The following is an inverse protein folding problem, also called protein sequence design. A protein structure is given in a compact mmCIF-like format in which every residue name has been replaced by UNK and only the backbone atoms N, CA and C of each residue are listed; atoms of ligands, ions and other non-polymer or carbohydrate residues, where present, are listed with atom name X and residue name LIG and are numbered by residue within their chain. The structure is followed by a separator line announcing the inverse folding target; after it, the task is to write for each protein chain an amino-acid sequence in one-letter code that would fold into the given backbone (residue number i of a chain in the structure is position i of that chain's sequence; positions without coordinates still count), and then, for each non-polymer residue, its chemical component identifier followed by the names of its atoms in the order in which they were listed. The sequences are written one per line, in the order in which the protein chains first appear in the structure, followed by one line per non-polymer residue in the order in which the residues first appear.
data_IF_222118155825
#
_entry.id   IF_222118155825
#
_cell.length_a   1.000
_cell.length_b   1.000
_cell.length_c   1.000
_cell.angle_alpha   90.00
_cell.angle_beta   90.00
_cell.angle_gamma   90.00
#
_symmetry.space_group_name_H-M   'P 1'
#
loop_
_entity.id
_entity.type
_entity.pdbx_description
1 polymer ?
#
# COMPACT_ATOMS: atom_id res chain seq x y z
N UNK A 1 -15.07 -5.92 -29.46
CA UNK A 1 -14.53 -5.33 -28.49
C UNK A 1 -14.19 -3.62 -28.85
N UNK A 2 -14.54 -2.79 -28.33
CA UNK A 2 -15.16 -1.84 -29.07
C UNK A 2 -13.99 -0.96 -28.47
N UNK A 3 -13.54 0.49 -29.56
CA UNK A 3 -12.14 1.42 -28.85
C UNK A 3 -12.45 1.88 -27.79
N UNK A 4 -13.73 2.03 -27.27
CA UNK A 4 -13.91 2.65 -25.72
C UNK A 4 -13.33 1.47 -24.81
N UNK A 5 -13.77 -0.03 -24.61
CA UNK A 5 -13.45 -0.85 -24.20
C UNK A 5 -11.45 -1.21 -24.08
N UNK A 6 -11.12 -0.86 -25.30
CA UNK A 6 -9.41 -0.98 -25.55
C UNK A 6 -8.93 0.50 -24.93
N UNK A 7 -9.49 1.88 -24.98
CA UNK A 7 -9.19 2.87 -24.32
C UNK A 7 -9.59 2.90 -22.82
N UNK A 8 -10.43 2.47 -22.67
CA UNK A 8 -10.39 1.77 -20.53
C UNK A 8 -9.47 0.80 -20.21
N UNK A 9 -9.22 -0.44 -21.16
CA UNK A 9 -8.27 -1.39 -20.66
C UNK A 9 -6.65 -0.73 -20.66
N UNK A 10 -6.36 0.41 -21.46
CA UNK A 10 -5.36 0.74 -21.61
C UNK A 10 -4.90 1.88 -20.39
N UNK A 11 -6.04 2.45 -20.11
CA UNK A 11 -5.84 3.65 -19.19
C UNK A 11 -5.16 2.78 -17.62
N UNK A 12 -6.32 1.46 -17.46
CA UNK A 12 -5.83 1.02 -16.23
C UNK A 12 -4.47 0.24 -15.56
N UNK A 13 -3.83 0.22 -17.27
CA UNK A 13 -2.45 -0.98 -17.12
C UNK A 13 -1.43 0.14 -16.65
N UNK A 14 -0.82 -0.51 -15.96
CA UNK A 14 0.43 0.48 -15.16
C UNK A 14 1.57 0.48 -16.47
N UNK A 15 1.75 -0.55 -17.60
CA UNK A 15 3.09 0.14 -17.80
C UNK A 15 2.48 1.05 -18.82
N UNK A 16 0.95 1.08 -19.56
CA UNK A 16 0.58 2.59 -20.15
C UNK A 16 0.68 3.87 -19.65
N UNK A 17 0.19 3.66 -18.32
CA UNK A 17 0.71 4.85 -17.31
C UNK A 17 2.13 5.25 -17.15
N UNK A 18 2.91 4.29 -16.67
CA UNK A 18 4.21 4.63 -16.99
C UNK A 18 4.93 5.41 -18.18
N UNK A 19 4.49 4.67 -19.35
CA UNK A 19 5.01 5.50 -20.82
C UNK A 19 4.82 6.54 -20.62
N UNK A 20 3.44 7.13 -20.45
CA UNK A 20 2.89 8.42 -20.48
C UNK A 20 3.60 8.83 -20.08
N UNK A 21 4.11 8.99 -18.33
CA UNK A 21 4.67 9.56 -18.03
C UNK A 21 6.08 10.12 -17.79
N UNK A 22 6.59 8.95 -18.64
CA UNK A 22 8.21 8.83 -19.36
C UNK A 22 7.94 10.24 -20.53
N UNK A 23 6.83 9.64 -21.64
CA UNK A 23 6.76 10.43 -22.75
C UNK A 23 6.56 12.42 -22.62
N UNK A 24 5.51 12.64 -20.90
CA UNK A 24 5.69 13.85 -20.68
C UNK A 24 6.90 14.15 -20.32
N UNK A 25 7.89 13.81 -19.64
CA UNK A 25 8.92 13.94 -19.22
C UNK A 25 10.29 14.43 -20.36
N UNK A 26 10.09 13.49 -21.12
CA UNK A 26 10.67 14.11 -22.97
C UNK A 26 10.19 15.29 -23.04
N UNK A 27 9.03 15.50 -23.41
CA UNK A 27 7.87 16.14 -23.88
C UNK A 27 8.94 17.85 -23.19
N UNK A 28 8.65 17.95 -21.48
CA UNK A 28 8.75 19.03 -20.59
C UNK A 28 10.90 18.86 -21.13
N UNK A 29 11.32 18.18 -20.69
CA UNK A 29 12.40 18.32 -21.26
C UNK A 29 12.98 19.36 -22.71
N UNK A 30 12.69 18.98 -23.70
CA UNK A 30 12.21 19.38 -25.13
C UNK A 30 12.06 20.53 -24.79
N UNK A 31 11.03 21.20 -24.49
CA UNK A 31 10.44 21.96 -24.72
C UNK A 31 11.37 23.15 -23.50
N UNK A 32 12.24 22.79 -22.19
CA UNK A 32 12.98 23.34 -22.22
C UNK A 32 14.36 23.46 -22.62
N UNK A 33 14.49 22.72 -23.25
CA UNK A 33 16.40 22.73 -24.42
C UNK A 33 16.02 23.61 -25.85
N UNK A 34 14.20 23.97 -26.11
CA UNK A 34 13.84 24.60 -26.85
C UNK A 34 13.59 25.87 -26.62
N UNK A 35 13.49 26.26 -24.93
CA UNK A 35 13.69 27.72 -24.51
C UNK A 35 12.12 28.21 -24.42
N UNK A 36 11.26 27.41 -24.74
CA UNK A 36 9.87 27.66 -24.54
C UNK A 36 9.22 27.37 -23.06
N UNK A 37 9.80 26.83 -22.25
CA UNK A 37 9.41 26.67 -20.72
C UNK A 37 10.99 28.07 -20.17
N UNK A 38 10.12 28.63 -18.61
CA UNK A 38 11.11 29.07 -17.87
C UNK A 38 11.68 27.86 -16.85
N UNK A 39 12.85 28.12 -16.69
CA UNK A 39 13.74 27.25 -15.96
C UNK A 39 12.84 26.47 -14.25
N UNK A 40 12.12 27.75 -13.60
CA UNK A 40 11.15 27.41 -12.54
C UNK A 40 10.09 26.53 -12.36
N UNK A 41 9.63 26.99 -13.99
CA UNK A 41 8.19 25.80 -14.40
C UNK A 41 8.74 24.77 -14.59
N UNK A 42 9.60 24.53 -15.14
CA UNK A 42 10.51 22.83 -15.59
C UNK A 42 10.91 22.38 -14.80
N UNK A 43 11.21 22.67 -13.48
CA UNK A 43 11.76 22.17 -12.53
C UNK A 43 10.58 21.75 -11.80
N UNK A 44 9.55 22.72 -11.48
CA UNK A 44 8.24 22.27 -10.93
C UNK A 44 7.47 21.08 -11.40
N UNK A 45 7.31 21.02 -12.97
CA UNK A 45 6.77 20.10 -13.38
C UNK A 45 7.56 18.96 -13.43
N UNK A 46 8.55 18.58 -13.68
CA UNK A 46 9.54 17.94 -13.54
C UNK A 46 9.14 16.85 -11.92
N UNK A 47 9.67 17.67 -10.98
CA UNK A 47 9.19 17.48 -9.63
C UNK A 47 8.16 16.35 -9.70
N UNK A 48 6.97 16.87 -10.22
CA UNK A 48 5.68 16.27 -10.06
C UNK A 48 5.89 14.82 -10.81
N UNK A 49 6.14 15.33 -11.88
CA UNK A 49 6.43 13.98 -13.02
C UNK A 49 7.32 12.94 -12.55
N UNK A 50 8.29 13.45 -11.89
CA UNK A 50 9.09 11.95 -10.81
C UNK A 50 8.88 11.28 -9.82
N UNK A 51 7.52 12.18 -9.18
CA UNK A 51 7.18 11.77 -7.99
C UNK A 51 6.28 10.57 -8.47
N UNK A 52 5.19 11.02 -9.58
CA UNK A 52 4.14 10.16 -10.00
C UNK A 52 4.80 8.97 -10.51
N UNK A 53 6.05 9.46 -11.38
CA UNK A 53 6.74 8.16 -11.80
C UNK A 53 7.09 7.45 -10.12
N UNK A 54 7.70 7.45 -9.85
CA UNK A 54 8.79 7.13 -8.50
C UNK A 54 7.47 6.35 -8.10
N UNK A 55 6.07 6.89 -7.37
CA UNK A 55 4.89 6.38 -6.99
C UNK A 55 4.47 5.27 -7.91
N UNK A 56 4.41 5.38 -9.40
CA UNK A 56 4.26 4.11 -9.76
C UNK A 56 5.10 3.16 -10.29
N UNK A 57 6.62 3.47 -10.14
CA UNK A 57 7.27 2.01 -10.53
C UNK A 57 7.19 1.50 -9.11
N UNK A 58 7.42 2.05 -8.07
CA UNK A 58 7.82 1.08 -6.47
C UNK A 58 6.30 0.46 -6.29
N UNK A 59 5.09 0.33 -6.92
CA UNK A 59 3.96 0.22 -6.69
C UNK A 59 3.54 1.06 -5.46
N UNK A 60 3.66 2.14 -4.96
CA UNK A 60 3.50 2.84 -3.88
C UNK A 60 2.42 3.20 -4.08
N UNK A 61 1.39 2.70 -3.48
CA UNK A 61 -0.01 3.09 -3.62
C UNK A 61 -0.39 4.57 -1.91
N UNK A 62 -1.08 5.77 -2.07
CA UNK A 62 -0.73 6.07 -1.30
C UNK A 62 -2.19 6.77 -0.68
N UNK A 63 -2.80 6.80 0.19
CA UNK A 63 -4.09 7.57 1.06
C UNK A 63 -3.32 8.93 0.84
N UNK A 64 -3.91 9.44 0.05
CA UNK A 64 -3.73 11.08 -0.04
C UNK A 64 -4.82 11.88 1.26
N UNK A 65 -5.73 11.54 1.58
CA UNK A 65 -6.62 11.76 2.52
C UNK A 65 -5.81 11.46 4.04
N UNK A 66 -5.49 10.33 3.66
CA UNK A 66 -4.45 9.97 5.32
C UNK A 66 -3.55 10.47 5.67
N UNK A 67 -2.72 10.87 4.58
CA UNK A 67 -1.28 11.53 4.47
C UNK A 67 -1.42 13.15 4.68
N UNK A 68 -2.67 13.98 3.76
CA UNK A 68 -3.11 14.95 4.08
C UNK A 68 -3.16 15.05 5.35
N UNK A 69 -4.06 14.36 6.29
CA UNK A 69 -4.66 14.70 7.77
C UNK A 69 -3.52 14.23 8.75
N UNK A 70 -2.50 13.43 8.18
CA UNK A 70 -1.53 12.95 9.60
C UNK A 70 0.14 13.22 9.08
N UNK A 71 0.37 13.40 7.75
CA UNK A 71 1.49 13.71 7.77
C UNK A 71 2.40 12.72 6.99
N UNK A 72 1.96 11.58 7.32
CA UNK A 72 2.67 10.17 7.53
C UNK A 72 2.66 9.59 6.47
N UNK A 73 3.95 9.36 5.63
CA UNK A 73 3.88 7.81 4.46
C UNK A 73 3.51 6.92 5.05
N UNK A 74 4.38 6.59 5.95
CA UNK A 74 3.71 5.27 6.45
C UNK A 74 2.13 4.72 6.93
N UNK A 75 1.93 5.73 7.19
CA UNK A 75 0.14 5.53 7.71
C UNK A 75 -0.72 5.46 6.44
N UNK A 76 -0.65 6.52 5.61
CA UNK A 76 -0.90 6.61 4.36
C UNK A 76 -0.38 5.52 3.30
N UNK A 77 0.32 4.39 3.35
CA UNK A 77 0.72 3.47 2.55
C UNK A 77 -0.84 2.54 2.51
N UNK A 78 -1.51 2.44 1.28
CA UNK A 78 -2.17 1.01 1.13
C UNK A 78 -1.57 0.04 0.09
N UNK A 79 -1.63 -1.38 0.59
CA UNK A 79 -1.66 -2.70 -0.30
C UNK A 79 -2.98 -3.35 -0.33
N UNK A 80 -2.88 -4.19 -1.34
CA UNK A 80 -4.23 -5.08 -1.67
C UNK A 80 -3.76 -6.28 -1.49
N UNK A 81 -4.54 -7.21 -0.83
CA UNK A 81 -4.24 -9.06 -1.24
C UNK A 81 -5.07 -9.07 -2.92
N UNK A 82 -4.45 -10.56 -2.85
CA UNK A 82 -4.80 -11.01 -3.73
C UNK A 82 -6.41 -10.98 -4.26
N UNK A 83 -7.47 -11.34 -3.34
CA UNK A 83 -8.70 -10.89 -3.03
C UNK A 83 -9.08 -9.64 -3.15
N UNK A 84 -8.61 -8.70 -3.38
CA UNK A 84 -8.76 -7.28 -3.24
C UNK A 84 -8.87 -6.49 -1.69
N UNK A 85 -8.64 -7.30 -0.96
CA UNK A 85 -8.75 -6.51 0.29
C UNK A 85 -7.71 -5.30 0.58
N UNK A 86 -8.52 -3.78 0.93
CA UNK A 86 -7.53 -2.83 0.84
C UNK A 86 -7.09 -3.00 2.34
N UNK A 87 -5.50 -3.31 2.67
CA UNK A 87 -4.65 -3.04 3.79
C UNK A 87 -4.14 -1.61 3.58
N UNK A 88 -4.23 -0.88 5.10
CA UNK A 88 -3.29 0.52 5.26
C UNK A 88 -2.62 0.44 6.71
N UNK A 89 -2.05 1.08 6.52
CA UNK A 89 -1.06 2.09 7.12
C UNK A 89 0.10 0.85 7.78
N UNK A 90 0.30 1.15 9.36
CA UNK A 90 1.40 0.00 9.60
C UNK A 90 0.75 -0.91 10.86
N UNK A 91 -0.40 -1.47 10.44
CA UNK A 91 -0.84 -2.55 10.98
C UNK A 91 -0.41 -3.95 10.66
N UNK A 92 0.60 -3.69 9.81
CA UNK A 92 0.75 -4.89 8.92
C UNK A 92 2.72 -4.73 9.37
N UNK A 93 3.30 -3.48 9.95
CA UNK A 93 4.69 -3.24 10.13
C UNK A 93 4.72 -4.00 11.39
N UNK A 94 5.77 -4.81 11.59
CA UNK A 94 6.71 -5.28 13.07
C UNK A 94 6.79 -3.77 13.87
N UNK A 95 7.04 -4.18 14.98
CA UNK A 95 6.88 -3.23 15.89
C UNK A 95 8.86 -3.45 16.27
N UNK A 96 9.18 -1.62 15.44
CA UNK A 96 10.71 -1.27 15.28
C UNK A 96 11.18 -1.53 14.20
N UNK A 97 10.55 -1.92 12.82
CA UNK A 97 11.15 -2.22 11.86
C UNK A 97 10.55 -1.39 10.41
N UNK A 98 11.48 -0.46 10.00
CA UNK A 98 11.21 0.52 9.54
C UNK A 98 11.35 0.33 7.66
N UNK A 99 11.47 -1.26 7.57
CA UNK A 99 11.38 -1.96 5.83
C UNK A 99 11.20 -3.10 5.80
N UNK A 100 10.61 -3.79 6.60
CA UNK A 100 10.12 -4.95 6.48
C UNK A 100 8.23 -4.53 6.98
N UNK A 101 7.07 -5.50 5.84
CA UNK A 101 5.93 -5.31 6.10
C UNK A 101 5.51 -7.22 6.67
N UNK A 102 6.58 -7.77 6.62
CA UNK A 102 6.63 -9.32 7.18
C UNK A 102 6.34 -9.31 8.21
N UNK A 103 5.48 -8.96 9.09
CA UNK A 103 5.05 -9.22 10.06
C UNK A 103 4.45 -10.84 10.27
N UNK A 104 5.33 -11.87 11.59
CA UNK A 104 5.05 -13.29 11.46
C UNK A 104 5.14 -13.30 12.88
N UNK A 105 4.49 -14.73 13.27
CA UNK A 105 4.94 -14.90 14.50
C UNK A 105 6.01 -14.68 15.65
N UNK A 106 7.46 -14.53 14.66
CA UNK A 106 8.52 -14.10 15.78
C UNK A 106 8.85 -12.80 15.81
N UNK A 107 8.07 -11.79 15.19
CA UNK A 107 7.97 -10.34 15.59
C UNK A 107 6.88 -10.80 17.28
N UNK A 108 6.27 -11.65 18.04
CA UNK A 108 5.59 -11.07 18.74
C UNK A 108 6.49 -12.44 20.23
N UNK A 109 6.03 -11.89 21.78
CA UNK A 109 6.85 -12.39 22.75
C UNK A 109 5.50 -13.52 23.08
N UNK A 110 4.34 -13.27 23.05
CA UNK A 110 3.06 -14.04 23.63
C UNK A 110 1.98 -14.13 22.64
N UNK A 111 1.58 -14.84 22.76
CA UNK A 111 0.05 -15.20 21.91
C UNK A 111 -0.81 -13.82 21.72
N UNK A 112 -1.23 -13.93 23.38
CA UNK A 112 -2.40 -12.67 23.12
C UNK A 112 -1.63 -11.59 22.68
N UNK A 113 -0.28 -11.05 22.99
CA UNK A 113 -0.37 -10.18 22.40
C UNK A 113 -0.04 -9.92 20.49
N UNK A 114 0.04 -11.06 20.25
CA UNK A 114 -0.33 -11.53 18.46
C UNK A 114 -1.57 -11.37 18.23
N UNK A 115 -2.60 -11.95 19.58
CA UNK A 115 -4.16 -11.97 18.84
C UNK A 115 -4.96 -10.27 19.30
N UNK A 116 -3.67 -9.21 19.89
CA UNK A 116 -4.62 -8.20 20.31
C UNK A 116 -4.09 -7.23 19.07
N UNK A 117 -2.89 -7.58 18.18
CA UNK A 117 -2.36 -6.55 17.47
C UNK A 117 -3.52 -7.55 15.63
N UNK A 118 -3.33 -8.66 16.07
CA UNK A 118 -4.33 -8.95 15.03
C UNK A 118 -5.64 -8.65 14.57
N UNK A 119 -6.34 -8.44 15.80
CA UNK A 119 -8.03 -7.84 16.03
C UNK A 119 -8.41 -6.58 15.83
N UNK A 120 -6.81 -5.97 16.53
CA UNK A 120 -6.50 -4.69 16.09
C UNK A 120 -7.04 -4.19 14.47
N UNK A 121 -6.04 -4.86 14.10
CA UNK A 121 -5.80 -4.85 12.28
C UNK A 121 -6.86 -4.84 11.70
N UNK A 122 -7.50 -6.15 11.97
CA UNK A 122 -8.69 -6.78 11.23
C UNK A 122 -9.96 -5.68 11.58
N UNK A 123 -10.03 -4.89 12.72
CA UNK A 123 -11.30 -3.82 12.32
C UNK A 123 -11.07 -2.87 11.87
N UNK A 124 -9.46 -2.55 11.72
CA UNK A 124 -8.91 -1.22 10.66
C UNK A 124 -9.59 -1.43 9.58
N UNK A 125 -8.79 -2.67 9.26
CA UNK A 125 -9.46 -3.48 7.71
C UNK A 125 -10.86 -3.34 7.18
N UNK A 126 -11.37 -4.06 8.32
CA UNK A 126 -13.17 -4.24 8.13
C UNK A 126 -13.62 -2.56 7.47
N UNK A 127 -13.26 -0.97 8.53
CA UNK A 127 -13.19 -0.02 8.13
C UNK A 127 -13.18 0.54 6.82
N UNK A 128 -12.23 0.00 6.15
CA UNK A 128 -11.69 0.66 4.66
C UNK A 128 -12.44 -0.55 3.61
N UNK A 129 -13.08 -1.84 3.93
CA UNK A 129 -13.47 -2.78 2.90
C UNK A 129 -14.76 -2.89 3.13
N UNK A 130 -15.86 -1.68 2.80
CA UNK A 130 -17.20 -1.55 2.79
C UNK A 130 -17.54 -3.04 2.02
N UNK A 131 -18.39 -3.66 1.95
CA UNK A 131 -18.82 -5.01 1.68
C UNK A 131 -17.89 -6.12 1.68
N UNK A 132 -16.92 -6.36 2.01
CA UNK A 132 -15.98 -7.68 2.38
C UNK A 132 -17.32 -8.34 4.01
N UNK A 133 -17.04 -8.95 4.25
CA UNK A 133 -17.59 -9.75 5.57
C UNK A 133 -16.81 -10.10 6.58
N UNK A 134 -17.15 -9.64 8.11
CA UNK A 134 -15.83 -10.20 8.85
C UNK A 134 -14.87 -11.54 8.89
N UNK A 135 -16.04 -12.63 8.14
CA UNK A 135 -15.21 -13.54 7.93
C UNK A 135 -14.03 -13.83 6.64
N UNK A 136 -14.45 -13.17 5.79
CA UNK A 136 -13.16 -12.73 4.45
C UNK A 136 -12.07 -11.77 4.88
N UNK A 137 -12.32 -11.17 6.25
CA UNK A 137 -11.27 -10.24 6.81
C UNK A 137 -10.60 -10.89 7.73
N UNK A 138 -11.34 -12.32 8.97
CA UNK A 138 -10.49 -12.45 10.08
C UNK A 138 -10.04 -14.13 9.41
N UNK A 139 -10.23 -14.66 8.23
CA UNK A 139 -9.71 -15.58 7.57
C UNK A 139 -8.54 -15.12 6.51
N UNK A 140 -8.52 -13.59 6.43
CA UNK A 140 -6.64 -13.05 5.79
C UNK A 140 -6.20 -13.75 6.90
N UNK A 141 -5.27 -14.64 5.99
CA UNK A 141 -4.14 -14.73 6.93
C UNK A 141 -3.03 -13.74 6.42
N UNK A 142 -2.79 -12.76 6.81
CA UNK A 142 -2.55 -11.51 6.81
C UNK A 142 -0.95 -11.68 7.46
N UNK A 143 0.01 -12.12 6.54
CA UNK A 143 1.47 -12.61 6.41
C UNK A 143 1.74 -14.10 7.78
N UNK A 144 1.22 -14.85 7.51
CA UNK A 144 1.03 -15.96 7.92
C UNK A 144 0.91 -16.62 9.47
N UNK A 145 0.35 -15.33 10.20
CA UNK A 145 -0.21 -15.43 11.69
C UNK A 145 -1.03 -16.26 12.13
N UNK A 146 -2.32 -16.98 11.35
CA UNK A 146 -2.90 -18.18 11.42
C UNK A 146 -3.04 -18.71 10.30
N UNK A 147 -2.52 -19.77 10.19
CA UNK A 147 -1.82 -20.69 9.00
C UNK A 147 -2.56 -21.24 8.80
N UNK A 148 -3.59 -21.55 10.05
CA UNK A 148 -4.64 -22.76 9.65
C UNK A 148 -6.04 -22.43 9.37
N UNK A 149 -6.44 -20.97 9.87
CA UNK A 149 -7.25 -20.09 9.77
C UNK A 149 -8.50 -20.91 10.73
N UNK A 150 -8.13 -20.64 12.00
CA UNK A 150 -9.07 -20.93 12.62
C UNK A 150 -9.60 -19.74 13.58
N UNK A 151 -9.23 -18.32 13.31
CA UNK A 151 -9.38 -17.37 14.42
C UNK A 151 -8.21 -17.14 15.15
N UNK A 152 -7.08 -18.10 15.50
CA UNK A 152 -6.42 -17.54 16.67
C UNK A 152 -4.94 -17.51 16.11
N UNK A 153 -4.66 -17.13 15.71
CA UNK A 153 -3.24 -16.43 15.67
C UNK A 153 -1.70 -16.81 16.41
N UNK A 154 -0.61 -17.56 15.81
CA UNK A 154 0.58 -17.78 16.83
C UNK A 154 0.39 -18.48 17.94
N UNK A 155 -0.27 -19.98 17.91
CA UNK A 155 -0.78 -20.57 19.06
C UNK A 155 0.78 -21.39 19.62
N UNK A 156 1.75 -21.49 18.76
CA UNK A 156 2.71 -21.92 19.42
C UNK A 156 3.43 -20.62 20.22
N UNK A 157 3.09 -19.63 20.58
CA UNK A 157 3.54 -18.67 21.13
C UNK A 157 2.81 -18.79 22.61
N UNK A 158 3.95 -18.83 23.79
CA UNK A 158 4.06 -18.31 25.33
C UNK A 158 1.96 -18.11 25.63
N UNK A 159 1.14 -18.51 26.30
CA UNK A 159 0.13 -17.86 26.10
C UNK A 159 0.11 -16.79 27.44
N UNK A 160 1.57 -16.67 28.26
CA UNK A 160 1.46 -15.65 29.74
C UNK A 160 2.88 -15.03 29.19
N UNK A 161 3.70 -14.14 29.75
CA UNK A 161 5.04 -13.58 29.46
C UNK A 161 5.68 -14.46 30.55
N UNK A 162 6.61 -15.21 29.99
CA UNK A 162 7.53 -15.73 30.84
C UNK A 162 8.28 -14.90 31.87
N UNK A 163 7.73 -14.81 32.75
CA UNK A 163 8.32 -14.39 34.06
C UNK A 163 10.20 -14.94 34.01
#
# INVERSE_FOLDING_TARGET
MGVKDYLQKARTTKSTRIWLIILLLVIVAVLYFFGLLKKGFAIGIGIVLLTALGLQVFDYDLDLGTLWRTGSIDESRVQYTDDGIKIMGTCVKPAGSTKEYDLNCSNFTTQPEAQAKYDLCANEIASYNTGKTESQIKNLDIYGLDGDKDGIVCEALPQLPQQ
#
